data_IF_969322997415
#
_entry.id   IF_969322997415
#
_cell.length_a   1.000
_cell.length_b   1.000
_cell.length_c   1.000
_cell.angle_alpha   90.00
_cell.angle_beta   90.00
_cell.angle_gamma   90.00
#
_symmetry.space_group_name_H-M   'P 1'
#
loop_
_entity.id
_entity.type
_entity.pdbx_description
1 polymer ?
#
# COMPACT_ATOMS: atom_id res chain seq x y z
N UNK A 1 -1.95 38.40 -12.23
CA UNK A 1 -1.04 38.13 -12.15
C UNK A 1 -1.27 38.32 -10.69
N UNK A 2 -0.89 37.24 -9.91
CA UNK A 2 -0.85 35.55 -10.03
C UNK A 2 -1.81 34.79 -9.11
N UNK A 3 -2.86 34.27 -9.25
CA UNK A 3 -2.65 32.77 -8.80
C UNK A 3 -1.81 31.47 -9.16
N UNK A 4 -1.85 30.23 -8.28
CA UNK A 4 -1.07 29.69 -7.94
C UNK A 4 0.21 29.90 -7.80
N UNK A 5 -0.17 29.60 -5.84
CA UNK A 5 1.12 29.52 -5.40
C UNK A 5 0.39 28.33 -4.20
N UNK A 6 -0.49 27.30 -4.01
CA UNK A 6 -1.43 26.63 -3.25
C UNK A 6 -1.74 25.37 -4.15
N UNK A 7 -0.47 24.44 -4.34
CA UNK A 7 -0.85 23.08 -5.05
C UNK A 7 0.55 22.62 -5.04
N UNK A 8 0.91 22.53 -3.33
CA UNK A 8 2.02 21.29 -3.60
C UNK A 8 1.66 21.02 -1.94
N UNK A 9 0.64 20.35 -1.71
CA UNK A 9 0.38 19.95 -0.36
C UNK A 9 -0.88 18.84 -0.30
N UNK A 10 0.04 17.84 -1.21
CA UNK A 10 -1.34 16.30 -1.47
C UNK A 10 -0.31 15.06 -0.02
N UNK A 11 -0.24 16.59 0.87
CA UNK A 11 0.61 15.67 2.10
C UNK A 11 -1.07 15.25 2.72
N UNK A 12 -1.28 14.20 2.43
CA UNK A 12 -2.81 13.44 3.08
C UNK A 12 -2.29 13.40 4.57
N UNK A 13 -2.52 14.55 5.27
CA UNK A 13 -2.86 15.05 6.59
C UNK A 13 -3.91 13.81 6.91
N UNK A 14 -3.69 12.24 7.48
CA UNK A 14 -5.20 11.64 8.11
C UNK A 14 -4.32 11.54 9.62
N UNK A 15 -5.22 12.33 9.82
CA UNK A 15 -5.21 12.82 11.87
C UNK A 15 -5.95 11.49 12.23
N UNK A 16 -5.45 10.11 12.04
CA UNK A 16 -6.33 9.20 12.94
C UNK A 16 -5.79 8.88 14.20
N UNK A 17 -6.15 8.61 15.20
CA UNK A 17 -6.24 8.40 16.77
C UNK A 17 -5.09 7.69 16.88
N UNK A 18 -3.79 7.66 17.05
CA UNK A 18 -2.70 6.83 17.63
C UNK A 18 -3.24 5.64 18.83
N UNK A 19 -3.71 4.63 18.51
CA UNK A 19 -3.99 3.09 19.34
C UNK A 19 -1.97 2.81 19.27
N UNK A 20 -1.90 3.31 20.32
CA UNK A 20 -0.65 2.52 21.07
C UNK A 20 -0.67 0.97 21.10
N UNK A 21 -0.96 0.24 20.05
CA UNK A 21 -0.84 -1.22 20.59
C UNK A 21 0.77 -1.56 21.02
N UNK A 22 0.89 -2.58 21.84
CA UNK A 22 1.82 -2.58 22.44
C UNK A 22 3.55 -3.08 21.08
N UNK A 23 4.47 -2.42 21.53
CA UNK A 23 5.69 -2.97 21.13
C UNK A 23 5.99 -4.34 21.19
N UNK A 24 5.42 -5.15 19.90
CA UNK A 24 6.07 -7.05 20.02
C UNK A 24 6.04 -7.01 18.13
N UNK A 25 7.01 -6.04 17.41
CA UNK A 25 7.50 -6.37 16.38
C UNK A 25 8.59 -6.65 16.04
N UNK A 26 9.69 -7.07 17.14
CA UNK A 26 10.79 -6.93 16.89
C UNK A 26 11.24 -8.40 16.87
N UNK A 27 11.16 -9.19 15.59
CA UNK A 27 11.49 -10.28 15.23
C UNK A 27 10.80 -11.29 14.86
N UNK A 28 9.23 -11.40 14.37
CA UNK A 28 8.52 -12.15 14.07
C UNK A 28 8.64 -12.47 12.51
N UNK A 29 9.27 -13.57 12.65
CA UNK A 29 9.33 -14.37 11.16
C UNK A 29 7.69 -14.08 10.80
N UNK A 30 7.22 -13.56 9.40
CA UNK A 30 6.03 -13.34 8.80
C UNK A 30 5.41 -15.14 8.83
N UNK A 31 4.69 -15.54 9.81
CA UNK A 31 4.01 -16.50 9.73
C UNK A 31 2.86 -16.37 8.67
N UNK A 32 3.11 -16.85 7.68
CA UNK A 32 1.58 -16.60 6.50
C UNK A 32 0.19 -17.14 7.57
N UNK A 33 -0.66 -16.55 6.44
CA UNK A 33 -2.14 -16.69 7.67
C UNK A 33 -2.09 -18.22 6.75
N UNK A 34 -2.52 -18.72 7.68
CA UNK A 34 -2.81 -20.34 7.09
C UNK A 34 -3.75 -20.50 6.39
N UNK A 35 -4.12 -21.57 5.97
CA UNK A 35 -5.10 -22.41 5.18
C UNK A 35 -5.57 -21.54 3.94
N UNK A 36 -4.95 -20.24 3.52
CA UNK A 36 -5.25 -19.51 2.58
C UNK A 36 -5.07 -20.40 1.57
N UNK A 37 -5.67 -20.04 0.22
CA UNK A 37 -6.28 -21.10 -1.34
C UNK A 37 -6.32 -20.26 -2.46
N UNK A 38 -6.58 -20.31 -3.34
CA UNK A 38 -7.26 -19.97 -4.50
C UNK A 38 -7.03 -17.98 -4.41
N UNK A 39 -7.94 -17.13 -4.79
CA UNK A 39 -7.46 -15.67 -4.87
C UNK A 39 -7.66 -15.35 -3.91
N UNK A 40 -7.47 -15.86 -2.70
CA UNK A 40 -7.13 -15.43 -0.72
C UNK A 40 -5.47 -15.45 -0.83
N UNK A 41 -5.16 -16.46 -1.52
CA UNK A 41 -3.38 -16.79 -1.31
C UNK A 41 -3.15 -15.70 -2.72
N UNK A 42 -3.62 -15.39 -3.65
CA UNK A 42 -3.15 -14.70 -4.77
C UNK A 42 -3.06 -13.15 -4.14
N UNK A 43 -3.94 -12.89 -3.62
CA UNK A 43 -3.76 -11.45 -2.59
C UNK A 43 -2.62 -11.35 -1.92
N UNK A 44 -2.96 -12.47 -1.36
CA UNK A 44 -1.44 -12.50 -0.33
C UNK A 44 -0.13 -12.28 -0.78
N UNK A 45 -0.03 -13.36 -1.44
CA UNK A 45 1.27 -12.36 -2.41
C UNK A 45 1.70 -11.70 -2.92
N UNK A 46 0.37 -10.99 -3.61
CA UNK A 46 0.76 -9.89 -4.04
C UNK A 46 1.24 -8.24 -3.11
N UNK A 47 0.11 -8.96 -2.09
CA UNK A 47 -0.04 -7.65 -0.93
C UNK A 47 2.03 -7.74 -0.22
N UNK A 48 2.10 -9.18 0.02
CA UNK A 48 3.61 -9.33 0.48
C UNK A 48 4.61 -8.82 -0.62
N UNK A 49 4.44 -9.15 -1.48
CA UNK A 49 5.46 -8.56 -2.91
C UNK A 49 5.18 -7.42 -2.56
N UNK A 50 4.20 -6.33 -2.59
CA UNK A 50 4.03 -5.12 -2.78
C UNK A 50 5.09 -4.90 -1.12
N UNK A 51 4.56 -4.90 -0.27
CA UNK A 51 4.80 -4.43 1.03
C UNK A 51 7.17 -5.22 1.75
N UNK A 52 6.87 -6.01 0.73
CA UNK A 52 8.29 -6.46 1.25
C UNK A 52 9.32 -5.56 0.14
N UNK A 53 8.19 -5.06 -1.30
CA UNK A 53 9.73 -4.12 -2.09
C UNK A 53 9.14 -2.66 -1.14
N UNK A 54 8.31 -2.11 -0.75
CA UNK A 54 8.62 -0.95 0.47
C UNK A 54 9.60 -1.45 1.65
N UNK A 55 9.74 -2.53 2.04
CA UNK A 55 10.55 -2.59 3.45
C UNK A 55 11.80 -2.32 2.50
N UNK A 56 12.13 -2.66 1.35
CA UNK A 56 13.50 -3.34 1.15
C UNK A 56 13.76 -1.70 0.42
N UNK A 57 13.09 -0.71 0.24
CA UNK A 57 13.06 0.26 -0.98
C UNK A 57 13.26 0.38 -2.18
N UNK A 58 12.72 -1.19 -2.87
CA UNK A 58 12.81 -1.07 -4.28
C UNK A 58 11.94 -0.52 -4.82
N UNK A 59 12.47 0.46 -5.18
CA UNK A 59 11.20 1.60 -5.86
C UNK A 59 10.50 1.41 -7.27
N UNK A 60 11.52 0.61 -7.70
CA UNK A 60 10.77 0.10 -8.72
C UNK A 60 9.90 -0.85 -8.93
N UNK A 61 10.53 -1.91 -8.12
CA UNK A 61 9.23 -3.03 -7.77
C UNK A 61 8.06 -2.75 -7.18
N UNK A 62 8.09 -1.39 -5.87
CA UNK A 62 7.18 -1.04 -5.73
C UNK A 62 5.75 -0.19 -6.93
N UNK A 63 6.36 0.55 -7.50
CA UNK A 63 5.63 0.83 -8.58
C UNK A 63 5.02 0.01 -9.40
N UNK A 64 5.48 -1.27 -9.76
CA UNK A 64 5.08 -1.73 -10.51
C UNK A 64 4.41 -2.91 -10.26
N UNK A 65 4.22 -2.84 -8.80
CA UNK A 65 3.25 -3.33 -7.96
C UNK A 65 1.87 -2.29 -8.06
N UNK A 66 1.78 -0.78 -8.35
CA UNK A 66 0.66 -0.15 -8.58
C UNK A 66 -0.43 -0.89 -9.49
N UNK A 67 -1.59 -0.66 -9.02
CA UNK A 67 -2.44 -0.86 -10.45
C UNK A 67 -2.36 0.15 -11.36
N UNK A 68 -2.31 -0.13 -12.96
CA UNK A 68 -2.23 0.81 -13.79
C UNK A 68 -3.77 1.56 -14.16
N UNK A 69 -4.51 1.32 -13.56
CA UNK A 69 -6.15 2.30 -13.46
C UNK A 69 -5.88 2.53 -11.85
N UNK A 70 -5.08 2.63 -11.23
CA UNK A 70 -5.31 3.18 -9.68
C UNK A 70 -5.50 4.72 -9.69
N UNK A 71 -5.77 5.62 -9.17
CA UNK A 71 -5.96 7.20 -9.31
C UNK A 71 -4.48 7.82 -8.52
N UNK A 72 -3.15 6.80 -8.12
CA UNK A 72 -2.19 7.40 -8.42
C UNK A 72 -1.55 7.63 -9.28
N UNK A 73 -1.58 6.04 -10.31
CA UNK A 73 -0.90 5.83 -11.92
C UNK A 73 -1.74 6.83 -12.52
N UNK A 74 -2.81 6.57 -12.43
CA UNK A 74 -3.68 7.48 -13.48
C UNK A 74 -2.75 8.95 -13.54
N UNK A 75 -1.94 9.69 -12.77
CA UNK A 75 -1.82 11.12 -12.32
C UNK A 75 -0.19 11.45 -12.15
N UNK A 76 0.44 9.92 -11.97
CA UNK A 76 2.00 9.53 -11.70
C UNK A 76 2.62 8.61 -12.45
N UNK A 77 3.22 9.60 -13.47
CA UNK A 77 4.19 8.18 -14.22
C UNK A 77 5.48 7.97 -12.97
N UNK A 78 6.01 7.15 -12.89
CA UNK A 78 7.30 6.48 -12.52
C UNK A 78 8.60 7.69 -12.26
N UNK A 79 8.63 8.32 -13.06
CA UNK A 79 9.93 10.14 -12.48
C UNK A 79 8.99 10.29 -11.23
N UNK A 80 7.77 10.78 -11.24
CA UNK A 80 6.86 11.48 -10.50
C UNK A 80 6.95 10.95 -9.30
N UNK A 81 6.57 9.58 -9.34
CA UNK A 81 6.78 8.53 -7.84
C UNK A 81 7.87 9.04 -7.41
N UNK A 82 9.06 8.06 -8.11
CA UNK A 82 10.04 8.48 -7.65
C UNK A 82 10.84 9.73 -7.03
N UNK A 83 10.43 10.68 -7.74
CA UNK A 83 10.60 12.18 -6.64
C UNK A 83 10.47 12.54 -5.76
N UNK A 84 8.49 11.98 -5.42
CA UNK A 84 7.97 11.79 -4.15
C UNK A 84 8.65 10.63 -3.68
N UNK A 85 8.94 9.78 -3.55
CA UNK A 85 9.51 8.25 -2.81
C UNK A 85 10.80 8.83 -2.30
N UNK A 86 11.76 9.48 -3.40
CA UNK A 86 13.08 9.36 -2.56
C UNK A 86 12.86 11.20 -1.49
N UNK A 87 11.50 12.11 -1.85
CA UNK A 87 11.93 12.68 -0.94
C UNK A 87 11.09 12.28 0.51
N UNK A 88 10.39 11.60 0.41
CA UNK A 88 9.79 11.68 1.79
C UNK A 88 10.40 11.10 2.66
N UNK A 89 10.25 11.22 3.63
CA UNK A 89 10.89 10.86 5.02
C UNK A 89 10.34 9.75 5.98
N UNK A 90 9.36 8.73 5.61
CA UNK A 90 8.56 7.98 5.87
C UNK A 90 9.24 6.86 5.30
N UNK A 91 9.27 5.35 6.30
CA UNK A 91 10.12 4.37 6.35
C UNK A 91 9.48 3.22 6.40
N UNK A 92 8.85 2.13 5.63
CA UNK A 92 7.91 0.42 5.97
C UNK A 92 9.66 -0.06 6.66
N UNK A 93 9.65 -0.04 8.14
CA UNK A 93 10.46 -0.81 8.66
C UNK A 93 9.89 -2.48 8.49
N UNK A 94 8.80 -3.23 9.11
CA UNK A 94 8.08 -3.77 9.69
C UNK A 94 6.82 -4.17 9.02
N UNK A 95 6.00 -5.08 8.77
CA UNK A 95 4.63 -5.45 8.57
C UNK A 95 4.09 -6.92 8.67
N UNK A 96 2.92 -6.93 8.85
CA UNK A 96 2.26 -8.41 9.32
C UNK A 96 1.17 -7.80 8.23
N UNK A 97 0.90 -8.82 7.56
CA UNK A 97 -0.83 -8.93 7.02
C UNK A 97 -1.85 -9.98 7.87
N UNK A 98 -2.59 -9.24 8.22
CA UNK A 98 -3.56 -10.11 9.39
C UNK A 98 -4.43 -10.33 8.49
N UNK A 99 -5.55 -10.02 7.29
CA UNK A 99 -6.52 -10.65 7.19
C UNK A 99 -6.73 -10.38 5.58
N UNK A 100 -7.23 -11.11 4.52
CA UNK A 100 -7.38 -10.96 3.31
C UNK A 100 -9.28 -11.03 3.61
N UNK A 101 -9.88 -9.96 3.16
CA UNK A 101 -11.16 -9.43 3.22
C UNK A 101 -12.05 -9.61 1.75
N UNK A 102 -13.27 -9.66 1.35
CA UNK A 102 -13.72 -8.39 0.48
C UNK A 102 -13.45 -8.97 -0.52
N UNK A 103 -12.66 -10.09 -1.11
CA UNK A 103 -13.00 -10.49 -2.48
C UNK A 103 -14.20 -10.15 -3.28
N UNK A 104 -14.19 -9.33 -3.57
CA UNK A 104 -15.84 -9.08 -4.64
C UNK A 104 -15.09 -8.61 -6.73
N UNK A 105 -16.20 -9.34 -7.00
CA UNK A 105 -16.53 -9.07 -8.85
C UNK A 105 -16.24 -7.06 -8.82
N UNK A 106 -15.75 -6.31 -10.13
CA UNK A 106 -16.02 -5.24 -10.26
C UNK A 106 -17.69 -5.21 -10.93
N UNK A 107 -18.27 -3.99 -10.22
CA UNK A 107 -19.84 -4.05 -10.28
C UNK A 107 -19.77 -2.99 -11.55
N UNK A 108 -19.01 -2.23 -11.17
CA UNK A 108 -18.74 -0.87 -11.97
C UNK A 108 -17.49 -0.84 -12.90
N UNK A 109 -18.21 -1.56 -14.28
CA UNK A 109 -17.15 -1.32 -15.36
C UNK A 109 -17.61 -0.52 -16.08
N UNK A 110 -17.99 0.46 -15.64
CA UNK A 110 -17.97 2.03 -16.29
C UNK A 110 -17.16 2.72 -15.83
N UNK A 111 -16.78 3.12 -14.41
CA UNK A 111 -15.55 3.59 -13.89
C UNK A 111 -14.25 3.02 -13.87
N UNK A 112 -14.03 1.34 -13.86
CA UNK A 112 -13.64 0.63 -13.85
C UNK A 112 -13.34 -0.42 -14.96
N UNK A 113 -12.87 -0.05 -16.16
CA UNK A 113 -13.07 -0.82 -16.94
C UNK A 113 -12.38 -2.08 -17.15
N UNK A 114 -11.10 -2.04 -16.52
CA UNK A 114 -10.06 -2.51 -16.21
C UNK A 114 -9.99 -3.94 -15.06
N UNK A 115 -10.79 -3.42 -14.25
CA UNK A 115 -10.39 -4.05 -12.63
C UNK A 115 -11.62 -5.35 -12.98
N UNK A 116 -10.99 -6.33 -12.76
CA UNK A 116 -11.62 -7.58 -12.61
C UNK A 116 -12.87 -7.68 -10.93
N UNK A 117 -11.56 -7.44 -9.91
CA UNK A 117 -11.86 -7.87 -8.84
C UNK A 117 -11.50 -6.78 -7.65
N UNK A 118 -11.99 -6.45 -6.47
CA UNK A 118 -11.35 -5.76 -5.76
C UNK A 118 -11.08 -6.59 -4.66
N UNK A 119 -10.27 -6.25 -3.46
CA UNK A 119 -9.90 -7.15 -1.99
C UNK A 119 -9.31 -6.01 -1.15
N UNK A 120 -9.76 -6.06 -0.22
CA UNK A 120 -9.41 -5.44 1.32
C UNK A 120 -8.07 -6.41 1.59
N UNK A 121 -6.98 -6.14 2.30
CA UNK A 121 -5.65 -6.55 2.49
C UNK A 121 -5.83 -5.60 4.32
N UNK A 122 -5.77 -6.08 5.35
CA UNK A 122 -5.42 -5.88 6.36
C UNK A 122 -4.71 -5.39 6.90
N UNK A 123 -3.45 -4.59 7.35
CA UNK A 123 -1.89 -4.89 7.75
C UNK A 123 -1.36 -3.88 8.73
N UNK A 124 -0.86 -4.61 9.51
CA UNK A 124 -0.50 -3.81 10.40
C UNK A 124 1.19 -3.22 10.10
N UNK A 125 1.33 -1.94 9.93
CA UNK A 125 3.04 -1.40 9.96
C UNK A 125 3.73 -0.53 10.73
N UNK A 126 4.79 -1.00 10.56
CA UNK A 126 5.50 -0.24 11.53
C UNK A 126 6.38 0.85 10.20
N UNK A 127 6.09 2.09 10.81
CA UNK A 127 6.85 3.32 9.94
C UNK A 127 8.13 3.85 10.84
N UNK A 128 9.19 4.21 10.32
CA UNK A 128 10.53 5.20 10.89
C UNK A 128 10.22 6.48 10.03
N UNK A 129 10.32 7.44 10.54
CA UNK A 129 10.85 8.96 10.08
C UNK A 129 12.06 8.70 10.37
N UNK A 130 12.72 9.23 9.15
CA UNK A 130 14.00 9.28 8.91
C UNK A 130 14.73 10.42 9.71
N UNK A 131 14.03 12.00 9.66
CA UNK A 131 13.96 12.92 9.79
C UNK A 131 14.28 13.49 11.49
N UNK A 132 13.15 12.79 12.32
CA UNK A 132 13.18 12.50 13.86
C UNK A 132 13.88 11.52 14.21
N UNK A 133 14.10 10.38 13.67
CA UNK A 133 14.16 8.76 13.95
C UNK A 133 13.23 7.73 14.66
N UNK A 134 12.11 8.81 14.81
CA UNK A 134 10.62 7.95 15.81
C UNK A 134 10.49 7.30 14.72
N UNK A 135 9.48 6.04 15.58
CA UNK A 135 8.86 5.06 15.26
C UNK A 135 7.19 5.33 15.71
N UNK A 136 6.48 4.56 14.65
CA UNK A 136 4.96 4.56 14.85
C UNK A 136 4.75 3.45 14.23
N UNK A 137 3.25 2.94 15.07
CA UNK A 137 2.91 1.99 14.41
C UNK A 137 1.21 2.18 13.69
N UNK A 138 0.68 1.29 12.76
CA UNK A 138 -0.40 1.78 12.56
C UNK A 138 -0.97 0.35 11.91
N UNK A 139 -2.54 0.05 12.22
CA UNK A 139 -3.27 -1.03 11.25
C UNK A 139 -3.43 0.16 10.68
N UNK A 140 -3.67 -0.79 9.12
CA UNK A 140 -4.07 -0.11 8.12
C UNK A 140 -4.98 -0.93 6.79
N UNK A 141 -6.07 -0.75 6.10
CA UNK A 141 -6.81 -1.61 4.94
C UNK A 141 -6.23 -1.01 3.42
N UNK A 142 -5.31 -1.96 3.06
CA UNK A 142 -4.92 -1.80 1.56
C UNK A 142 -6.23 -2.45 0.25
N UNK A 143 -6.43 -1.33 -0.25
CA UNK A 143 -7.21 -2.28 -1.17
C UNK A 143 -6.89 -2.85 -2.32
N UNK A 144 -6.56 -3.79 -3.07
CA UNK A 144 -6.19 -4.58 -3.97
C UNK A 144 -7.17 -4.66 -4.65
N UNK A 145 -6.62 -4.83 -6.53
CA UNK A 145 -7.09 -4.38 -7.80
C UNK A 145 -6.82 -5.94 -8.73
N UNK A 146 -7.51 -6.46 -9.10
CA UNK A 146 -7.30 -7.53 -10.38
C UNK A 146 -6.97 -6.81 -11.26
N UNK A 147 -6.30 -6.75 -12.36
CA UNK A 147 -6.43 -6.64 -14.11
C UNK A 147 -5.25 -7.52 -14.58
N UNK A 148 -6.08 -7.78 -15.60
CA UNK A 148 -5.66 -9.11 -16.65
C UNK A 148 -5.25 -9.90 -16.05
N UNK A 149 -6.20 -10.78 -14.64
CA UNK A 149 -5.47 -11.54 -13.94
C UNK A 149 -4.29 -11.55 -12.87
N UNK A 150 -3.58 -10.19 -12.67
CA UNK A 150 -2.77 -9.96 -11.64
C UNK A 150 -3.41 -9.40 -10.78
N UNK A 151 -2.68 -9.28 -9.56
CA UNK A 151 -3.63 -8.32 -8.40
C UNK A 151 -2.41 -7.44 -8.03
N UNK A 152 -2.43 -6.31 -8.02
CA UNK A 152 -2.37 -4.77 -7.56
C UNK A 152 -2.45 -4.24 -6.55
N UNK A 153 -1.74 -3.50 -6.19
CA UNK A 153 -1.93 -2.41 -4.89
C UNK A 153 -3.16 -1.06 -5.56
N UNK A 154 -3.68 -0.88 -5.36
CA UNK A 154 -4.67 -0.23 -6.06
C UNK A 154 -5.02 1.34 -5.45
#
# INVERSE_FOLDING_TARGET
MSEKRFRIMALILFLLPVLLAPAALRGSEQAGLPGLSGEDLAVYRAARAYLEAERKRDLKAVYDHLAPSSAYCATHDYAAYLTEAEASPVRIVAYRILNIAGIRDNEDRQAWPGVEKFARVEVDLEFRYVDTGETAQVNFDFTFLKEKGRWYKG
#
